data_IF_180416437456
#
_entry.id   IF_180416437456
#
_cell.length_a   1.000
_cell.length_b   1.000
_cell.length_c   1.000
_cell.angle_alpha   90.00
_cell.angle_beta   90.00
_cell.angle_gamma   90.00
#
_symmetry.space_group_name_H-M   'P 1'
#
loop_
_entity.id
_entity.type
_entity.pdbx_description
1 polymer ?
#
# COMPACT_ATOMS: atom_id res chain seq x y z
N UNK A 1 -18.65 -18.41 -5.77
CA UNK A 1 -20.32 -18.97 -6.16
C UNK A 1 -20.19 -18.45 -7.45
N UNK A 2 -20.49 -18.79 -8.63
CA UNK A 2 -21.02 -18.55 -10.18
C UNK A 2 -22.39 -18.21 -9.47
N UNK A 3 -22.45 -17.30 -10.54
CA UNK A 3 -24.42 -17.00 -10.46
C UNK A 3 -24.44 -16.64 -12.32
N UNK A 4 -25.75 -17.64 -12.97
CA UNK A 4 -25.95 -17.25 -13.89
C UNK A 4 -26.24 -15.40 -14.26
N UNK A 5 -25.67 -15.16 -15.65
CA UNK A 5 -26.03 -13.72 -15.61
C UNK A 5 -27.09 -13.79 -16.73
N UNK A 6 -27.80 -12.56 -16.60
CA UNK A 6 -28.33 -11.95 -17.91
C UNK A 6 -28.03 -12.14 -19.51
N UNK A 7 -28.69 -13.08 -20.00
CA UNK A 7 -28.36 -13.13 -21.72
C UNK A 7 -29.07 -11.92 -22.16
N UNK A 8 -30.26 -11.94 -21.47
CA UNK A 8 -31.40 -10.43 -22.50
C UNK A 8 -31.06 -9.06 -22.02
N UNK A 9 -30.57 -8.23 -22.97
CA UNK A 9 -30.64 -6.84 -22.52
C UNK A 9 -29.38 -6.41 -22.33
N UNK A 10 -29.10 -4.97 -22.04
CA UNK A 10 -28.03 -4.60 -21.79
C UNK A 10 -27.47 -4.71 -20.07
N UNK A 11 -26.32 -5.72 -20.11
CA UNK A 11 -25.81 -5.63 -18.45
C UNK A 11 -24.32 -4.67 -18.03
N UNK A 12 -24.67 -4.21 -17.05
CA UNK A 12 -23.23 -3.44 -16.83
C UNK A 12 -22.20 -4.08 -16.73
N UNK A 13 -20.89 -3.73 -17.02
CA UNK A 13 -19.91 -4.34 -16.89
C UNK A 13 -18.50 -3.57 -15.75
N UNK A 14 -18.11 -3.99 -14.46
CA UNK A 14 -16.92 -3.34 -14.03
C UNK A 14 -15.85 -3.84 -13.94
N UNK A 15 -15.25 -3.50 -14.38
CA UNK A 15 -13.83 -4.00 -14.56
C UNK A 15 -12.43 -3.19 -13.96
N UNK A 16 -11.07 -4.00 -13.65
CA UNK A 16 -9.98 -2.81 -13.31
C UNK A 16 -8.82 -3.82 -13.59
N UNK A 17 -7.76 -3.07 -13.75
CA UNK A 17 -6.25 -3.32 -14.15
C UNK A 17 -5.12 -2.80 -13.12
N UNK A 18 -4.48 -3.19 -13.12
CA UNK A 18 -3.22 -3.18 -12.19
C UNK A 18 -2.37 -4.16 -11.94
N UNK A 19 -1.10 -3.00 -11.25
CA UNK A 19 -0.17 -4.60 -10.63
C UNK A 19 -0.34 -5.70 -10.13
N UNK A 20 -0.42 -6.78 -9.97
CA UNK A 20 -0.61 -7.82 -9.13
C UNK A 20 0.88 -7.84 -7.94
N UNK A 21 -0.12 -7.62 -7.11
CA UNK A 21 0.99 -8.10 -5.52
C UNK A 21 2.12 -9.63 -5.34
N UNK A 22 2.80 -9.58 -4.77
CA UNK A 22 3.46 -11.02 -4.64
C UNK A 22 2.92 -12.35 -4.27
N UNK A 23 1.98 -12.46 -4.10
CA UNK A 23 0.90 -13.35 -4.06
C UNK A 23 0.17 -13.63 -5.47
N UNK A 24 0.20 -12.87 -6.58
CA UNK A 24 -0.54 -12.48 -7.92
C UNK A 24 -1.76 -12.15 -7.76
N UNK A 25 -1.84 -11.35 -6.60
CA UNK A 25 -3.36 -11.18 -5.81
C UNK A 25 -3.83 -9.89 -6.67
N UNK A 26 -4.78 -8.84 -7.12
CA UNK A 26 -5.19 -8.01 -7.24
C UNK A 26 -4.82 -6.95 -5.81
N UNK A 27 -4.23 -6.16 -5.76
CA UNK A 27 -4.26 -5.01 -4.63
C UNK A 27 -4.77 -3.84 -4.91
N UNK A 28 -3.93 -3.22 -5.76
CA UNK A 28 -4.98 -1.65 -6.60
C UNK A 28 -5.19 -1.37 -7.98
N UNK A 29 -5.99 -0.87 -8.35
CA UNK A 29 -6.48 -0.37 -9.86
C UNK A 29 -5.22 0.74 -10.71
N UNK A 30 -5.28 0.13 -11.66
CA UNK A 30 -4.86 1.72 -12.75
C UNK A 30 -5.54 2.14 -13.15
N UNK A 31 -6.34 0.98 -13.97
CA UNK A 31 -7.39 1.70 -15.18
C UNK A 31 -8.64 0.61 -14.72
N UNK A 32 -9.63 1.51 -14.85
CA UNK A 32 -10.73 1.13 -14.53
C UNK A 32 -11.77 2.26 -15.36
N UNK A 33 -13.00 2.20 -15.70
CA UNK A 33 -13.90 2.78 -15.98
C UNK A 33 -14.52 3.34 -14.98
N UNK A 34 -14.82 4.61 -15.49
CA UNK A 34 -14.87 6.02 -14.66
C UNK A 34 -16.24 6.69 -14.84
N UNK A 35 -16.77 5.78 -16.02
CA UNK A 35 -18.14 5.67 -16.10
C UNK A 35 -19.38 4.63 -16.11
N UNK A 36 -20.29 4.41 -16.44
CA UNK A 36 -21.07 2.70 -16.75
C UNK A 36 -20.65 2.82 -17.78
N UNK A 37 -20.52 1.47 -17.94
CA UNK A 37 -20.17 0.79 -19.44
C UNK A 37 -20.99 -0.69 -19.59
N UNK A 38 -21.74 -0.78 -20.53
CA UNK A 38 -22.64 -1.70 -20.75
C UNK A 38 -22.35 -2.56 -22.46
N UNK A 39 -22.64 -3.59 -21.65
CA UNK A 39 -22.50 -4.69 -23.24
C UNK A 39 -23.98 -5.31 -22.99
N UNK A 40 -24.15 -5.40 -24.49
CA UNK A 40 -25.18 -6.74 -24.55
C UNK A 40 -25.10 -8.34 -25.22
N UNK A 41 -24.61 -9.06 -24.16
CA UNK A 41 -24.00 -10.71 -24.31
C UNK A 41 -24.25 -11.50 -25.39
N UNK A 42 -25.91 -11.46 -26.07
CA UNK A 42 -26.74 -12.05 -26.45
C UNK A 42 -27.26 -10.99 -27.98
N UNK A 43 -26.48 -10.40 -28.56
CA UNK A 43 -27.63 -9.42 -29.60
C UNK A 43 -28.28 -10.10 -30.32
N UNK A 44 -29.20 -9.77 -30.88
CA UNK A 44 -30.57 -10.49 -32.08
C UNK A 44 -29.83 -10.84 -33.29
N UNK A 45 -28.89 -9.63 -33.65
CA UNK A 45 -28.17 -9.60 -34.81
C UNK A 45 -26.48 -10.00 -34.79
N UNK A 46 -25.58 -10.46 -35.34
CA UNK A 46 -24.76 -10.04 -35.20
C UNK A 46 -24.14 -8.62 -35.62
N UNK A 47 -23.65 -7.62 -34.02
CA UNK A 47 -23.13 -6.28 -34.07
C UNK A 47 -22.01 -6.45 -33.86
N UNK A 48 -21.08 -5.88 -34.48
CA UNK A 48 -19.78 -5.16 -34.80
C UNK A 48 -19.56 -3.92 -34.07
N UNK A 49 -19.29 -4.29 -32.43
CA UNK A 49 -19.69 -2.90 -31.58
C UNK A 49 -18.43 -3.03 -30.89
N UNK A 50 -17.03 -3.94 -31.23
CA UNK A 50 -16.08 -3.76 -30.58
C UNK A 50 -15.39 -2.11 -30.87
N UNK A 51 -15.13 -1.70 -29.40
CA UNK A 51 -14.50 -0.60 -29.09
C UNK A 51 -13.36 -0.75 -28.30
N UNK A 52 -12.06 0.00 -28.40
CA UNK A 52 -11.25 -0.38 -27.39
C UNK A 52 -11.53 -0.03 -25.50
N UNK A 53 -11.59 -0.82 -24.89
CA UNK A 53 -12.04 -0.73 -23.98
C UNK A 53 -11.20 -0.06 -23.01
N UNK A 54 -9.73 -0.38 -23.39
CA UNK A 54 -8.74 0.52 -22.98
C UNK A 54 -8.25 1.82 -23.96
N UNK A 55 -8.08 3.12 -23.55
CA UNK A 55 -7.83 4.39 -24.08
C UNK A 55 -6.16 3.96 -23.83
N UNK A 56 -4.97 4.50 -24.68
CA UNK A 56 -3.83 4.57 -25.01
C UNK A 56 -3.01 4.57 -23.04
N UNK A 57 -2.22 3.97 -22.36
CA UNK A 57 -2.12 4.55 -21.31
C UNK A 57 -1.26 5.79 -21.24
N UNK A 58 -2.15 6.42 -21.05
CA UNK A 58 -1.17 7.71 -20.57
C UNK A 58 -0.17 7.69 -20.36
N UNK A 59 0.77 8.62 -21.01
CA UNK A 59 2.71 8.65 -20.53
C UNK A 59 2.40 9.05 -19.38
N UNK A 60 2.67 8.16 -18.63
CA UNK A 60 2.97 8.04 -16.45
C UNK A 60 4.48 8.98 -17.22
N UNK A 61 3.94 10.19 -17.15
CA UNK A 61 5.50 11.36 -16.89
C UNK A 61 6.44 11.25 -15.80
N UNK A 62 7.32 11.64 -16.01
CA UNK A 62 8.81 11.20 -15.25
C UNK A 62 8.29 10.76 -13.78
N UNK A 63 8.90 9.62 -13.45
CA UNK A 63 8.89 9.19 -12.01
C UNK A 63 9.29 10.10 -10.78
N UNK A 64 8.46 9.75 -9.77
CA UNK A 64 9.20 10.98 -8.56
C UNK A 64 10.12 9.94 -8.68
N UNK A 65 11.59 10.98 -7.55
CA UNK A 65 12.66 10.43 -7.14
C UNK A 65 12.74 9.53 -6.01
N UNK A 66 13.85 9.15 -5.63
CA UNK A 66 13.35 7.95 -3.98
C UNK A 66 14.37 9.40 -3.14
N UNK A 67 13.62 9.34 -2.05
CA UNK A 67 14.43 10.15 -1.16
C UNK A 67 15.10 9.56 -0.29
N UNK A 68 15.74 10.10 0.33
CA UNK A 68 17.09 9.33 0.41
C UNK A 68 17.37 10.41 2.30
N UNK A 69 17.94 9.99 3.34
CA UNK A 69 17.87 10.77 4.60
C UNK A 69 19.19 9.66 4.84
N UNK A 70 20.41 10.34 5.14
CA UNK A 70 21.86 9.83 5.46
C UNK A 70 22.47 10.72 6.88
N UNK A 71 21.46 11.87 6.99
CA UNK A 71 22.21 12.96 7.40
C UNK A 71 22.55 11.96 9.10
N UNK A 72 23.84 12.17 9.37
CA UNK A 72 24.01 11.97 10.87
C UNK A 72 23.55 12.13 12.00
N UNK A 73 23.28 13.34 11.67
CA UNK A 73 23.06 14.13 13.16
C UNK A 73 21.52 13.66 13.31
N UNK A 74 20.77 13.40 12.09
CA UNK A 74 18.66 13.28 12.56
C UNK A 74 18.53 12.20 13.30
N UNK A 75 18.12 12.38 14.65
CA UNK A 75 17.74 11.26 15.69
C UNK A 75 16.32 11.06 15.59
N UNK A 76 15.09 12.40 15.57
CA UNK A 76 13.62 12.43 15.27
C UNK A 76 13.64 12.43 13.71
N UNK A 77 12.45 11.37 13.25
CA UNK A 77 11.69 11.56 12.67
C UNK A 77 10.43 11.58 12.71
N UNK A 78 9.67 12.40 11.45
CA UNK A 78 8.34 12.76 11.72
C UNK A 78 7.82 11.99 10.43
N UNK A 79 6.85 10.74 10.84
CA UNK A 79 6.17 10.12 9.87
C UNK A 79 4.40 10.21 9.87
N UNK A 80 4.04 10.49 8.55
CA UNK A 80 2.85 11.21 8.81
C UNK A 80 2.57 10.25 6.82
N UNK A 81 0.90 10.07 7.06
CA UNK A 81 0.22 9.51 5.53
C UNK A 81 -0.12 10.80 4.82
N UNK A 82 -0.24 10.78 3.58
CA UNK A 82 -0.09 11.39 2.34
C UNK A 82 -0.12 10.38 1.39
N UNK A 83 -1.03 10.64 -0.08
CA UNK A 83 -1.19 10.28 -1.03
C UNK A 83 0.04 9.52 -1.81
N UNK A 84 -0.20 8.49 -2.28
CA UNK A 84 1.01 7.21 -2.55
C UNK A 84 1.50 7.66 -3.82
N UNK A 85 1.11 8.81 -4.73
CA UNK A 85 1.59 9.09 -5.80
C UNK A 85 1.23 7.90 -6.98
N UNK A 86 0.85 6.71 -6.62
CA UNK A 86 0.26 5.76 -7.50
C UNK A 86 1.83 4.75 -8.16
N UNK A 87 1.31 4.92 -9.60
CA UNK A 87 2.73 4.85 -10.62
C UNK A 87 3.97 5.73 -10.65
N UNK A 88 3.70 6.93 -10.26
CA UNK A 88 4.31 8.19 -10.69
C UNK A 88 5.48 8.13 -9.32
N UNK A 89 4.72 7.74 -8.09
CA UNK A 89 5.54 7.86 -6.51
C UNK A 89 5.40 6.54 -6.38
N UNK A 90 4.48 5.58 -5.46
CA UNK A 90 4.96 4.83 -4.20
C UNK A 90 5.43 3.63 -5.23
N UNK A 91 4.80 3.12 -6.67
CA UNK A 91 5.26 2.18 -7.21
C UNK A 91 6.12 2.54 -8.23
N UNK A 92 6.99 3.66 -8.50
CA UNK A 92 8.02 3.83 -9.02
C UNK A 92 9.16 3.79 -8.41
N UNK A 93 9.00 4.10 -7.27
CA UNK A 93 10.29 4.30 -5.91
C UNK A 93 10.42 3.22 -5.32
N UNK A 94 9.32 2.19 -5.05
CA UNK A 94 9.36 0.75 -4.44
C UNK A 94 9.80 -0.69 -5.58
N UNK A 95 8.81 0.19 -6.80
CA UNK A 95 8.63 -1.42 -7.55
C UNK A 95 7.45 -2.15 -6.87
N UNK A 96 6.45 -1.74 -5.87
CA UNK A 96 5.38 -2.69 -5.09
C UNK A 96 4.28 -1.99 -5.95
N UNK A 97 3.38 -2.83 -5.68
CA UNK A 97 1.89 -2.07 -6.19
C UNK A 97 1.54 -1.17 -5.16
N UNK A 98 1.14 -0.01 -5.13
CA UNK A 98 0.81 1.06 -4.57
C UNK A 98 -0.91 1.04 -3.81
N UNK A 99 -1.04 1.81 -2.84
CA UNK A 99 -2.33 1.66 -1.87
C UNK A 99 -2.74 2.95 -2.54
N UNK A 100 -3.54 3.54 -2.24
CA UNK A 100 -4.73 4.76 -2.35
C UNK A 100 -3.25 5.88 -1.45
N UNK A 101 -3.17 5.71 -0.08
CA UNK A 101 -2.01 6.23 0.69
C UNK A 101 -0.52 5.47 1.09
N UNK A 102 -0.06 6.61 1.26
CA UNK A 102 1.80 5.81 1.64
C UNK A 102 2.25 6.54 2.45
N UNK A 103 3.39 6.25 3.55
CA UNK A 103 4.36 6.61 4.64
C UNK A 103 5.00 7.56 3.70
N UNK A 104 5.09 9.16 4.38
CA UNK A 104 5.98 9.80 4.41
C UNK A 104 7.08 10.23 5.41
N UNK A 105 7.98 10.52 5.73
CA UNK A 105 9.02 10.62 6.45
C UNK A 105 9.96 11.97 6.49
N UNK A 106 9.83 12.53 7.03
CA UNK A 106 10.07 13.95 6.95
C UNK A 106 10.03 14.38 6.19
N UNK A 107 8.67 14.44 4.95
CA UNK A 107 8.06 15.21 3.66
C UNK A 107 8.59 14.17 2.60
N UNK A 108 8.71 13.08 3.22
CA UNK A 108 9.89 12.89 1.73
C UNK A 108 8.82 11.00 1.53
N UNK A 109 8.20 10.66 0.41
CA UNK A 109 7.15 9.78 0.27
C UNK A 109 8.09 8.43 0.05
N UNK A 110 8.27 7.31 1.27
CA UNK A 110 8.81 5.97 1.15
C UNK A 110 10.65 5.90 0.95
N UNK A 111 10.77 7.18 1.86
CA UNK A 111 12.72 7.03 1.29
C UNK A 111 12.93 6.19 2.54
N UNK A 112 14.29 6.34 1.52
CA UNK A 112 15.52 5.25 2.20
C UNK A 112 16.17 5.99 3.37
N UNK A 113 16.29 5.44 4.40
CA UNK A 113 16.92 5.91 5.83
C UNK A 113 17.91 4.85 6.42
N UNK A 114 19.08 5.97 6.34
CA UNK A 114 20.17 5.32 7.10
C UNK A 114 20.55 5.95 8.55
N UNK A 115 20.08 4.66 9.13
CA UNK A 115 20.79 4.50 11.06
C UNK A 115 22.07 4.02 11.21
N UNK A 116 22.32 4.28 12.16
CA UNK A 116 23.43 4.23 13.05
C UNK A 116 23.52 3.12 13.86
N UNK A 117 24.40 1.76 13.70
CA UNK A 117 24.25 1.07 14.92
C UNK A 117 24.31 1.19 16.47
N UNK A 118 24.10 1.12 17.74
CA UNK A 118 24.14 1.95 18.81
C UNK A 118 23.42 3.03 19.20
N UNK A 119 22.85 3.52 18.53
CA UNK A 119 21.96 4.99 18.71
C UNK A 119 20.22 4.63 18.84
N UNK A 120 20.00 5.27 19.64
CA UNK A 120 18.19 5.56 19.58
C UNK A 120 17.51 6.20 18.29
N UNK A 121 16.70 6.12 17.80
CA UNK A 121 15.93 7.01 17.03
C UNK A 121 14.61 7.18 17.56
N UNK A 122 13.81 7.97 17.17
CA UNK A 122 12.37 8.36 17.72
C UNK A 122 11.78 8.49 15.98
N UNK A 123 10.48 7.79 15.66
CA UNK A 123 9.75 8.37 15.07
C UNK A 123 8.22 8.37 15.59
N UNK A 124 8.29 10.05 15.34
CA UNK A 124 6.87 10.82 15.94
C UNK A 124 6.03 10.13 14.55
N UNK A 125 4.56 9.02 15.51
CA UNK A 125 3.87 8.67 14.08
C UNK A 125 2.10 9.59 13.89
N UNK A 126 1.92 9.68 12.37
CA UNK A 126 0.88 10.61 12.65
C UNK A 126 -0.18 9.79 11.67
N UNK A 127 -0.60 8.49 11.81
CA UNK A 127 -1.30 7.61 11.13
C UNK A 127 -2.58 7.59 11.58
N UNK A 128 -3.55 8.42 12.77
CA UNK A 128 -4.23 7.55 13.49
C UNK A 128 -4.50 6.41 14.21
N UNK A 129 -5.44 6.17 15.32
CA UNK A 129 -5.54 5.33 15.94
C UNK A 129 -6.47 4.69 16.37
N UNK A 130 -7.58 4.90 15.65
CA UNK A 130 -8.79 4.10 15.60
C UNK A 130 -9.30 2.85 14.92
N UNK A 131 -8.67 2.04 15.31
CA UNK A 131 -8.67 0.58 15.06
C UNK A 131 -9.95 0.14 14.32
N UNK A 132 -11.31 1.11 14.86
CA UNK A 132 -12.71 -0.12 13.51
C UNK A 132 -12.68 0.95 12.59
N UNK A 133 -11.92 1.98 12.22
CA UNK A 133 -12.13 3.28 10.92
C UNK A 133 -10.76 2.68 9.96
N UNK A 134 -10.86 2.20 8.90
CA UNK A 134 -10.02 2.00 7.92
C UNK A 134 -9.34 3.28 7.41
N UNK A 135 -9.95 4.20 7.62
CA UNK A 135 -9.72 5.52 7.20
C UNK A 135 -8.56 6.32 8.26
N UNK A 136 -8.07 5.81 9.42
CA UNK A 136 -8.09 6.51 10.80
C UNK A 136 -6.97 5.48 11.05
N UNK A 137 -6.82 4.19 10.26
CA UNK A 137 -5.88 3.52 11.33
C UNK A 137 -5.29 3.03 10.56
N UNK A 138 -3.58 4.00 10.63
CA UNK A 138 -2.43 3.48 10.24
C UNK A 138 -1.41 3.54 11.00
N UNK A 139 -1.33 2.12 11.64
CA UNK A 139 0.16 2.25 12.58
C UNK A 139 0.98 2.01 11.50
N UNK A 140 2.64 2.60 11.85
CA UNK A 140 3.87 2.38 11.78
C UNK A 140 4.20 1.31 12.36
N UNK A 141 4.63 0.00 11.80
CA UNK A 141 5.44 -1.14 12.16
C UNK A 141 7.02 -1.30 10.91
N UNK A 142 7.73 -1.44 12.12
CA UNK A 142 9.32 -1.95 11.34
C UNK A 142 9.91 -3.10 11.58
N UNK A 143 10.05 -3.34 10.43
CA UNK A 143 10.37 -4.87 9.94
C UNK A 143 11.35 -5.34 9.65
N UNK A 144 11.87 -6.12 9.53
CA UNK A 144 13.09 -6.93 8.38
C UNK A 144 12.39 -7.35 7.23
N UNK A 145 10.78 -7.73 6.81
CA UNK A 145 9.90 -7.96 6.27
C UNK A 145 10.03 -6.98 5.09
N UNK A 146 10.96 -7.74 3.64
CA UNK A 146 10.91 -6.38 2.44
C UNK A 146 9.62 -5.70 1.92
N UNK A 147 8.38 -6.59 1.97
CA UNK A 147 6.81 -6.44 1.35
C UNK A 147 6.34 -5.63 2.56
N UNK A 148 6.40 -5.69 3.69
CA UNK A 148 5.49 -4.98 4.73
C UNK A 148 4.46 -5.49 4.90
N UNK A 149 3.81 -4.88 5.16
CA UNK A 149 2.16 -5.11 5.78
C UNK A 149 1.67 -5.66 6.36
N UNK A 150 2.76 -6.03 8.06
CA UNK A 150 2.76 -6.97 8.72
C UNK A 150 1.41 -7.43 9.59
N UNK A 151 0.09 -6.69 9.82
CA UNK A 151 -1.08 -7.02 10.41
C UNK A 151 -1.86 -7.56 9.37
N UNK A 152 -1.51 -7.48 7.85
CA UNK A 152 -2.17 -8.93 7.15
C UNK A 152 -2.02 -10.15 6.68
N UNK A 153 -0.76 -10.17 7.74
CA UNK A 153 -0.41 -11.69 7.38
C UNK A 153 -0.57 -12.71 8.18
N UNK A 154 -1.20 -14.05 7.75
CA UNK A 154 -1.49 -14.74 8.88
C UNK A 154 -0.84 -14.74 10.02
N UNK A 155 -0.99 -15.26 11.25
CA UNK A 155 -0.11 -15.41 12.56
C UNK A 155 1.03 -16.51 12.12
N UNK A 156 1.28 -17.43 10.90
CA UNK A 156 2.58 -18.11 10.82
C UNK A 156 3.46 -17.79 10.28
N UNK A 157 3.20 -16.67 9.05
CA UNK A 157 3.82 -15.70 8.93
C UNK A 157 4.32 -14.72 9.42
N UNK A 158 3.12 -13.67 9.99
CA UNK A 158 4.11 -12.47 11.60
C UNK A 158 5.15 -13.24 12.53
N UNK A 159 4.74 -15.04 12.72
CA UNK A 159 5.71 -15.59 13.28
C UNK A 159 7.42 -15.38 12.85
N UNK A 160 7.56 -15.51 11.88
CA UNK A 160 8.54 -15.20 10.67
C UNK A 160 9.40 -14.06 10.64
N UNK A 161 8.53 -13.20 11.14
CA UNK A 161 8.85 -11.91 10.72
C UNK A 161 9.64 -10.67 11.77
N UNK A 162 10.67 -10.53 11.87
CA UNK A 162 11.43 -9.50 12.92
C UNK A 162 10.83 -8.25 13.37
N UNK A 163 9.73 -8.10 13.98
CA UNK A 163 9.61 -7.01 14.64
C UNK A 163 10.54 -5.62 15.42
N UNK A 164 11.04 -4.76 14.47
CA UNK A 164 12.00 -4.16 14.96
C UNK A 164 11.52 -3.20 16.23
N UNK A 165 10.46 -2.26 15.88
CA UNK A 165 9.12 -1.02 16.46
C UNK A 165 8.29 -1.05 15.87
N UNK A 166 7.38 -0.68 17.38
CA UNK A 166 6.15 -0.51 16.42
C UNK A 166 5.04 -1.10 16.78
N UNK A 167 5.47 -2.27 17.60
CA UNK A 167 4.23 -2.95 18.33
C UNK A 167 4.58 -3.21 19.75
N UNK A 168 3.51 -3.32 20.69
CA UNK A 168 3.27 -3.58 22.20
C UNK A 168 3.10 -5.66 22.20
N UNK A 169 3.73 -6.48 22.99
CA UNK A 169 3.06 -7.59 22.80
C UNK A 169 2.18 -7.83 23.87
N UNK A 170 1.02 -8.25 23.60
CA UNK A 170 -0.12 -8.58 24.73
C UNK A 170 0.90 -9.83 26.04
N UNK A 171 0.51 -10.14 27.00
CA UNK A 171 0.49 -11.12 27.74
C UNK A 171 0.39 -12.24 27.17
N UNK A 172 0.06 -12.72 26.07
CA UNK A 172 -0.24 -13.83 25.15
C UNK A 172 0.87 -13.79 24.25
N UNK A 173 1.58 -12.61 24.10
CA UNK A 173 2.55 -12.22 23.31
C UNK A 173 1.89 -12.52 21.58
N UNK A 174 1.06 -11.39 21.33
CA UNK A 174 0.49 -11.43 20.08
C UNK A 174 0.89 -10.27 20.20
N UNK A 175 1.61 -9.57 18.91
CA UNK A 175 1.56 -7.84 18.48
C UNK A 175 0.63 -7.41 18.66
N UNK A 176 0.52 -6.13 18.98
CA UNK A 176 -0.25 -5.20 18.73
C UNK A 176 0.28 -4.00 18.38
N UNK A 177 -0.63 -3.02 17.44
CA UNK A 177 0.38 -2.30 17.00
C UNK A 177 0.24 -0.93 17.88
N UNK A 178 1.33 -0.03 17.96
CA UNK A 178 1.34 0.83 18.85
C UNK A 178 0.59 2.47 18.03
N UNK A 179 -0.54 2.62 17.76
CA UNK A 179 -0.63 3.84 16.78
C UNK A 179 -0.93 4.78 17.59
N UNK A 180 -0.54 5.52 16.46
CA UNK A 180 -0.06 6.88 17.16
C UNK A 180 0.29 7.94 18.12
N UNK A 181 1.82 6.83 18.58
CA UNK A 181 2.67 7.25 19.31
C UNK A 181 4.03 7.54 18.83
N UNK A 182 4.99 7.93 19.75
CA UNK A 182 6.37 7.89 19.86
C UNK A 182 7.08 6.67 19.69
N UNK A 183 7.73 6.00 18.45
CA UNK A 183 8.12 4.96 18.19
C UNK A 183 9.58 4.85 18.77
N UNK A 184 10.28 4.00 19.17
CA UNK A 184 11.80 4.04 19.65
C UNK A 184 11.98 2.81 18.89
N UNK A 185 13.10 3.62 18.20
CA UNK A 185 14.08 1.80 17.40
C UNK A 185 15.63 2.21 17.80
N UNK A 186 15.91 1.00 18.73
CA UNK A 186 16.88 1.41 19.09
C UNK A 186 17.73 -0.03 17.92
N UNK A 187 18.79 1.03 17.14
CA UNK A 187 19.71 0.09 16.02
C UNK A 187 20.25 -0.95 16.73
N UNK A 188 20.52 -2.13 17.24
CA UNK A 188 21.32 -2.65 17.92
C UNK A 188 21.15 -4.33 16.86
N UNK A 189 22.91 -4.55 16.86
CA UNK A 189 23.24 -5.38 15.83
C UNK A 189 22.31 -5.46 15.01
N UNK A 190 21.76 -5.36 13.68
CA UNK A 190 22.02 -5.94 12.20
C UNK A 190 23.11 -6.22 11.84
#
# INVERSE_FOLDING_TARGET
SDKEFPLEGSIYIVWAIGKLDENNEPAFHDVYPKTNISVELNPKEPKKSCYAFTRSEREVGEPWSKGQIFDKTIRVFTSTIGPSGAKKGYQAITGHTSTALAWYINGLLAPEIWLRRGLTYVFKVNGGNDPHSPEYYHPLIITDDPHGGYDRLTDVAQSKVRVLAGVEYSRRGRPRPTASKVLKLVCELF
#
